data_IF_697684470363
#
_entry.id   IF_697684470363
#
_cell.length_a   1.000
_cell.length_b   1.000
_cell.length_c   1.000
_cell.angle_alpha   90.00
_cell.angle_beta   90.00
_cell.angle_gamma   90.00
#
_symmetry.space_group_name_H-M   'P 1'
#
loop_
_entity.id
_entity.type
_entity.pdbx_description
1 polymer ?
#
# COMPACT_ATOMS: atom_id res chain seq x y z
N UNK A 1 -60.37 -78.92 29.49
CA UNK A 1 -59.85 -77.77 29.51
C UNK A 1 -59.14 -77.22 30.62
N UNK A 2 -58.34 -78.02 31.17
CA UNK A 2 -57.12 -77.98 31.29
C UNK A 2 -56.16 -76.69 31.61
N UNK A 3 -55.59 -76.15 32.57
CA UNK A 3 -55.29 -75.03 33.70
C UNK A 3 -54.44 -74.36 33.30
N UNK A 4 -54.18 -73.08 32.89
CA UNK A 4 -52.87 -72.70 33.26
C UNK A 4 -51.91 -72.98 35.05
N UNK A 5 -50.92 -73.26 34.92
CA UNK A 5 -50.13 -73.28 35.96
C UNK A 5 -48.73 -72.70 35.38
N UNK A 6 -48.23 -71.20 35.61
CA UNK A 6 -47.33 -70.32 36.46
C UNK A 6 -45.98 -70.53 35.64
N UNK A 7 -45.41 -69.17 35.35
CA UNK A 7 -44.39 -69.58 34.60
C UNK A 7 -42.60 -69.66 35.21
N UNK A 8 -42.90 -70.41 36.56
CA UNK A 8 -41.54 -70.05 37.19
C UNK A 8 -40.28 -71.60 36.69
N UNK A 9 -41.24 -72.52 35.49
CA UNK A 9 -40.43 -73.45 35.04
C UNK A 9 -39.48 -72.52 33.94
N UNK A 10 -39.80 -71.84 33.44
CA UNK A 10 -38.85 -71.06 32.46
C UNK A 10 -37.61 -70.43 32.83
N UNK A 11 -37.60 -69.52 33.70
CA UNK A 11 -36.64 -68.40 35.19
C UNK A 11 -35.78 -69.64 35.60
N UNK A 12 -36.26 -70.77 35.55
CA UNK A 12 -34.89 -72.04 36.40
C UNK A 12 -34.31 -72.40 34.83
N UNK A 13 -34.65 -72.36 33.95
CA UNK A 13 -33.92 -72.72 32.72
C UNK A 13 -33.14 -72.20 32.32
N UNK A 14 -33.42 -71.09 32.55
CA UNK A 14 -32.60 -69.46 31.59
C UNK A 14 -31.12 -69.55 32.47
N UNK A 15 -31.62 -69.62 33.88
CA UNK A 15 -30.12 -69.71 34.67
C UNK A 15 -29.14 -70.67 34.83
N UNK A 16 -29.75 -72.23 34.27
CA UNK A 16 -28.88 -72.99 34.30
C UNK A 16 -28.01 -73.34 32.76
N UNK A 17 -28.57 -72.34 31.98
CA UNK A 17 -27.49 -71.97 30.30
C UNK A 17 -26.97 -71.02 30.74
N UNK A 18 -26.87 -70.17 31.69
CA UNK A 18 -25.59 -69.47 31.99
C UNK A 18 -24.36 -69.69 32.93
N UNK A 19 -24.79 -70.84 33.73
CA UNK A 19 -23.75 -71.26 34.65
C UNK A 19 -22.62 -72.32 33.66
N UNK A 20 -23.31 -72.63 32.54
CA UNK A 20 -22.14 -73.82 31.59
C UNK A 20 -21.04 -73.08 30.59
N UNK A 21 -20.71 -71.60 30.45
CA UNK A 21 -20.34 -71.00 30.03
C UNK A 21 -19.00 -70.35 30.52
N UNK A 22 -18.87 -70.90 32.11
CA UNK A 22 -17.69 -70.38 32.60
C UNK A 22 -16.70 -71.24 32.68
N UNK A 23 -16.05 -72.07 30.81
CA UNK A 23 -15.37 -72.62 31.15
C UNK A 23 -14.29 -72.27 29.86
N UNK A 24 -13.61 -71.22 29.63
CA UNK A 24 -12.68 -71.00 28.55
C UNK A 24 -11.57 -70.03 29.41
N UNK A 25 -11.88 -70.04 30.51
CA UNK A 25 -10.29 -68.69 31.26
C UNK A 25 -9.01 -69.59 31.48
N UNK A 26 -8.88 -70.51 30.53
CA UNK A 26 -7.47 -71.60 30.78
C UNK A 26 -6.62 -71.56 29.12
N UNK A 27 -7.21 -70.72 28.15
CA UNK A 27 -6.88 -71.16 26.87
C UNK A 27 -6.20 -69.52 25.96
N UNK A 28 -6.24 -67.93 26.88
CA UNK A 28 -5.58 -67.55 26.50
C UNK A 28 -4.61 -66.38 27.43
N UNK A 29 -4.50 -67.10 27.77
CA UNK A 29 -2.76 -66.64 28.85
C UNK A 29 -1.74 -67.22 27.50
N UNK A 30 -1.82 -66.65 26.56
CA UNK A 30 -0.35 -66.15 26.11
C UNK A 30 0.28 -64.99 26.33
N UNK A 31 1.17 -65.03 26.53
CA UNK A 31 1.24 -63.55 26.77
C UNK A 31 2.48 -63.56 25.12
N UNK A 32 1.84 -62.58 24.49
CA UNK A 32 2.00 -62.18 23.75
C UNK A 32 3.10 -60.49 23.75
N UNK A 33 4.43 -60.91 23.33
CA UNK A 33 5.11 -59.94 23.75
C UNK A 33 4.47 -58.52 22.58
N UNK A 34 4.02 -57.98 22.75
CA UNK A 34 3.74 -56.56 21.64
C UNK A 34 5.50 -56.12 21.98
N UNK A 35 5.87 -55.86 20.99
CA UNK A 35 6.68 -54.82 20.46
C UNK A 35 5.71 -53.86 19.91
N UNK A 36 5.39 -53.18 20.46
CA UNK A 36 5.05 -51.66 19.69
C UNK A 36 6.60 -51.05 19.27
N UNK A 37 6.80 -51.16 18.12
CA UNK A 37 7.35 -50.72 17.69
C UNK A 37 7.70 -48.89 18.57
N UNK A 38 9.49 -49.00 18.94
CA UNK A 38 9.60 -47.95 19.19
C UNK A 38 9.08 -46.87 18.80
N UNK A 39 7.72 -45.48 18.93
CA UNK A 39 8.01 -44.47 18.79
C UNK A 39 8.81 -44.11 19.06
N UNK A 40 10.23 -43.98 18.36
CA UNK A 40 10.87 -42.60 18.42
C UNK A 40 9.63 -41.52 18.80
N UNK A 41 9.26 -40.94 19.97
CA UNK A 41 9.33 -39.45 19.80
C UNK A 41 10.86 -39.17 18.87
N UNK A 42 10.44 -39.30 17.58
CA UNK A 42 11.01 -37.83 17.20
C UNK A 42 10.62 -37.01 16.85
N UNK A 43 10.83 -35.96 17.58
CA UNK A 43 10.32 -35.07 17.05
C UNK A 43 10.10 -34.50 16.12
N UNK A 44 8.68 -34.56 15.80
CA UNK A 44 8.18 -33.87 14.32
C UNK A 44 9.19 -34.02 12.86
N UNK A 45 9.37 -34.78 12.16
CA UNK A 45 10.15 -35.09 10.91
C UNK A 45 10.79 -33.51 10.81
N UNK A 46 11.56 -32.83 10.80
CA UNK A 46 11.65 -31.53 10.24
C UNK A 46 11.76 -31.86 8.73
N UNK A 47 10.68 -31.41 8.16
CA UNK A 47 10.62 -31.10 6.56
C UNK A 47 11.76 -29.91 6.84
N UNK A 48 13.02 -29.88 6.51
CA UNK A 48 14.26 -29.21 6.47
C UNK A 48 15.32 -29.77 5.71
N UNK A 49 15.93 -30.07 4.19
CA UNK A 49 17.17 -30.61 3.85
C UNK A 49 18.24 -30.01 5.54
N UNK A 50 18.84 -30.90 5.56
CA UNK A 50 20.24 -31.37 6.12
C UNK A 50 21.50 -29.98 6.32
N UNK A 51 20.72 -28.82 6.75
CA UNK A 51 21.62 -27.41 6.57
C UNK A 51 22.51 -27.80 7.41
N UNK A 52 24.00 -27.47 7.07
CA UNK A 52 25.32 -27.93 7.17
C UNK A 52 25.91 -26.31 7.19
N UNK A 53 26.83 -26.47 8.23
CA UNK A 53 28.11 -25.31 7.97
C UNK A 53 29.05 -25.56 8.32
N UNK A 54 30.52 -25.31 8.04
CA UNK A 54 31.64 -25.75 8.23
C UNK A 54 32.32 -23.91 8.90
N UNK A 55 31.92 -22.96 8.71
CA UNK A 55 32.52 -22.02 8.83
C UNK A 55 31.28 -21.08 8.92
N UNK A 56 31.77 -19.68 9.72
CA UNK A 56 30.39 -18.32 10.52
C UNK A 56 29.75 -18.17 9.60
N UNK A 57 30.20 -17.87 8.24
CA UNK A 57 29.32 -17.20 7.54
C UNK A 57 28.24 -18.15 6.60
N UNK A 58 28.43 -19.96 6.55
CA UNK A 58 27.68 -20.62 5.99
C UNK A 58 26.78 -21.06 7.09
N UNK A 59 27.11 -21.00 8.50
CA UNK A 59 26.07 -20.38 9.91
C UNK A 59 25.13 -19.75 9.57
N UNK A 60 25.55 -18.67 9.28
CA UNK A 60 24.52 -17.32 8.78
C UNK A 60 24.02 -17.21 7.77
N UNK A 61 24.46 -18.00 6.86
CA UNK A 61 23.96 -17.86 5.49
C UNK A 61 22.26 -18.84 5.86
N UNK A 62 23.16 -20.40 6.36
CA UNK A 62 21.68 -21.21 6.92
C UNK A 62 20.63 -20.99 7.61
N UNK A 63 20.77 -19.93 8.86
CA UNK A 63 19.81 -19.01 9.84
C UNK A 63 18.80 -17.45 9.07
N UNK A 64 19.89 -17.25 7.75
CA UNK A 64 18.88 -16.33 6.93
C UNK A 64 17.92 -17.26 6.32
N UNK A 65 18.53 -18.85 5.34
CA UNK A 65 17.95 -19.31 4.99
C UNK A 65 16.55 -20.36 5.64
N UNK A 66 16.53 -20.06 6.90
CA UNK A 66 15.56 -20.57 7.78
C UNK A 66 14.65 -19.25 8.13
N UNK A 67 14.95 -18.51 8.00
CA UNK A 67 14.03 -16.85 8.14
C UNK A 67 13.60 -16.78 6.41
N UNK A 68 14.08 -16.83 5.70
CA UNK A 68 13.26 -16.67 4.09
C UNK A 68 12.01 -17.89 3.75
N UNK A 69 12.20 -19.13 4.38
CA UNK A 69 11.41 -20.03 4.12
C UNK A 69 10.50 -19.78 5.37
N UNK A 70 9.96 -18.83 5.85
CA UNK A 70 9.67 -18.56 7.81
C UNK A 70 9.62 -19.81 8.60
N UNK A 71 10.55 -20.87 8.27
CA UNK A 71 10.42 -21.72 9.52
C UNK A 71 10.89 -21.59 11.01
N UNK A 72 9.99 -22.18 11.35
CA UNK A 72 10.45 -21.43 13.00
C UNK A 72 10.89 -22.75 13.63
N UNK A 73 11.52 -23.87 13.54
CA UNK A 73 11.90 -24.83 13.92
C UNK A 73 12.92 -25.62 12.64
N UNK A 74 14.06 -24.89 13.03
CA UNK A 74 15.30 -25.49 12.19
C UNK A 74 16.52 -25.82 12.68
N UNK A 75 17.05 -26.92 12.21
CA UNK A 75 18.45 -28.02 12.49
C UNK A 75 19.04 -27.82 11.63
N UNK A 76 20.67 -26.81 11.56
CA UNK A 76 21.88 -26.69 11.31
C UNK A 76 22.71 -27.47 12.04
N UNK A 77 23.77 -28.31 11.16
CA UNK A 77 24.85 -29.15 11.83
C UNK A 77 26.34 -28.41 11.41
N UNK A 78 26.76 -28.68 12.06
CA UNK A 78 28.28 -27.79 12.06
C UNK A 78 28.77 -28.97 12.16
N UNK A 79 30.13 -29.44 10.87
CA UNK A 79 30.92 -30.35 10.74
C UNK A 79 32.72 -29.49 10.49
N UNK A 80 33.60 -29.56 10.99
CA UNK A 80 34.76 -29.86 11.20
C UNK A 80 34.68 -27.99 11.24
N UNK A 81 34.07 -27.22 12.50
CA UNK A 81 33.69 -26.13 13.06
C UNK A 81 34.86 -25.43 13.64
N UNK A 82 36.00 -24.37 13.54
CA UNK A 82 37.10 -24.36 13.85
C UNK A 82 37.02 -23.10 14.92
N UNK A 83 35.78 -22.43 14.73
CA UNK A 83 35.56 -21.73 16.01
C UNK A 83 34.96 -21.72 17.28
N UNK A 84 34.84 -21.26 18.05
CA UNK A 84 33.95 -21.34 19.38
C UNK A 84 32.67 -21.31 19.30
N UNK A 85 31.78 -22.47 19.28
CA UNK A 85 30.74 -22.72 18.56
C UNK A 85 29.82 -22.03 19.36
N UNK A 86 29.46 -21.62 20.61
CA UNK A 86 28.14 -21.06 21.65
C UNK A 86 28.57 -19.67 21.00
N UNK A 87 29.54 -19.18 21.40
CA UNK A 87 29.96 -18.02 21.38
C UNK A 87 29.37 -17.16 19.63
N UNK A 88 30.09 -18.14 18.75
CA UNK A 88 29.48 -17.72 16.85
C UNK A 88 28.26 -18.20 16.62
N UNK A 89 27.27 -19.10 17.20
CA UNK A 89 26.17 -18.89 17.10
C UNK A 89 25.30 -17.76 18.19
N UNK A 90 25.48 -17.32 18.89
CA UNK A 90 25.00 -15.95 19.81
C UNK A 90 25.46 -14.31 18.60
N UNK A 91 27.09 -14.61 18.28
CA UNK A 91 27.39 -13.78 17.04
C UNK A 91 26.37 -13.49 16.07
N UNK A 92 26.41 -15.06 15.27
CA UNK A 92 25.66 -15.33 14.56
C UNK A 92 23.59 -14.98 14.53
N UNK A 93 23.47 -15.15 15.41
CA UNK A 93 21.97 -14.64 15.99
C UNK A 93 21.71 -13.39 15.55
N UNK A 94 22.79 -12.75 16.57
CA UNK A 94 22.77 -11.13 17.34
C UNK A 94 22.88 -10.73 15.94
N UNK A 95 23.96 -11.08 15.23
CA UNK A 95 24.55 -10.27 13.80
C UNK A 95 23.44 -10.32 12.57
N UNK A 96 22.02 -11.44 12.52
CA UNK A 96 21.29 -11.60 11.74
C UNK A 96 19.96 -10.62 12.55
N UNK A 97 20.09 -10.87 13.86
CA UNK A 97 18.94 -10.04 14.03
C UNK A 97 18.81 -8.54 14.16
N UNK A 98 20.56 -7.92 14.14
CA UNK A 98 21.46 -6.46 14.05
C UNK A 98 21.25 -5.85 12.87
N UNK A 99 21.56 -6.50 11.76
CA UNK A 99 21.78 -5.94 10.65
C UNK A 99 21.55 -6.77 9.62
N UNK A 100 21.08 -7.86 9.16
CA UNK A 100 20.75 -8.34 8.19
C UNK A 100 19.00 -7.91 8.17
N UNK A 101 18.38 -7.08 6.60
CA UNK A 101 17.42 -6.80 6.58
C UNK A 101 15.98 -7.87 6.52
N UNK A 102 16.35 -8.60 6.39
CA UNK A 102 15.62 -9.36 7.17
C UNK A 102 15.47 -10.06 7.90
N UNK A 103 16.17 -10.23 8.71
CA UNK A 103 16.54 -10.42 10.38
C UNK A 103 15.96 -9.69 10.97
N UNK A 104 16.37 -8.89 10.52
CA UNK A 104 15.25 -7.10 11.57
C UNK A 104 13.97 -7.33 11.67
N UNK A 105 13.90 -6.89 10.15
CA UNK A 105 12.36 -7.13 9.69
C UNK A 105 11.61 -8.11 10.10
N UNK A 106 11.95 -8.85 10.28
CA UNK A 106 10.89 -10.80 10.20
C UNK A 106 11.31 -11.55 11.20
N UNK A 107 12.38 -11.22 12.52
CA UNK A 107 12.36 -11.99 13.45
C UNK A 107 12.12 -10.67 14.62
N UNK A 108 11.58 -11.77 15.69
CA UNK A 108 11.58 -11.33 16.80
C UNK A 108 12.14 -11.56 18.01
N UNK A 109 12.76 -13.39 18.19
CA UNK A 109 13.62 -13.69 18.64
C UNK A 109 14.15 -14.90 18.04
N UNK A 110 15.15 -15.55 18.56
CA UNK A 110 15.71 -16.38 18.25
C UNK A 110 16.33 -17.32 19.38
N UNK A 111 15.93 -18.33 19.91
CA UNK A 111 16.68 -19.27 20.89
C UNK A 111 17.35 -20.32 20.31
N UNK A 112 18.44 -21.16 21.00
CA UNK A 112 19.16 -21.81 20.18
C UNK A 112 19.61 -23.09 21.53
N UNK A 113 19.34 -24.63 20.89
CA UNK A 113 19.81 -25.67 21.44
C UNK A 113 20.95 -26.41 21.13
N UNK A 114 22.37 -26.68 21.53
CA UNK A 114 23.35 -26.52 21.09
C UNK A 114 23.45 -28.48 21.88
N UNK A 115 23.98 -29.46 20.80
CA UNK A 115 24.37 -30.56 20.59
C UNK A 115 25.13 -31.29 20.31
N UNK A 116 26.46 -31.84 20.79
CA UNK A 116 27.60 -32.48 20.75
C UNK A 116 27.41 -34.07 20.18
N UNK A 117 27.72 -34.59 18.82
CA UNK A 117 27.07 -35.52 18.61
C UNK A 117 28.38 -36.24 17.70
N UNK A 118 28.77 -37.21 18.37
CA UNK A 118 30.82 -37.32 17.80
C UNK A 118 31.30 -36.68 17.06
N UNK A 119 30.88 -36.66 15.50
CA UNK A 119 31.80 -35.76 14.89
C UNK A 119 31.14 -34.50 14.37
N UNK A 120 30.19 -34.26 15.21
CA UNK A 120 29.44 -32.74 14.71
C UNK A 120 28.84 -32.26 16.24
N UNK A 121 28.27 -30.97 15.56
CA UNK A 121 27.14 -29.94 16.75
C UNK A 121 26.27 -30.19 15.90
N UNK A 122 24.90 -30.44 16.58
CA UNK A 122 23.73 -30.11 15.96
C UNK A 122 22.86 -29.01 16.94
N UNK A 123 22.73 -27.85 16.18
CA UNK A 123 22.14 -26.86 16.66
C UNK A 123 20.44 -26.83 15.91
N UNK A 124 19.78 -26.94 17.01
CA UNK A 124 18.31 -26.34 16.98
C UNK A 124 17.82 -24.83 17.50
N UNK A 125 17.37 -24.66 15.93
CA UNK A 125 17.28 -22.98 16.27
C UNK A 125 15.73 -22.64 16.45
N UNK A 126 15.07 -22.31 17.55
CA UNK A 126 13.81 -21.79 17.76
C UNK A 126 13.24 -20.41 17.22
N UNK A 127 13.18 -19.68 16.29
CA UNK A 127 12.95 -18.77 15.38
C UNK A 127 10.97 -18.50 15.81
N UNK A 128 10.72 -17.25 16.50
CA UNK A 128 10.04 -16.44 16.60
C UNK A 128 9.78 -15.46 15.80
N UNK A 129 8.61 -15.01 14.89
CA UNK A 129 8.30 -14.28 14.09
C UNK A 129 7.64 -13.08 14.62
N UNK A 130 7.98 -11.83 13.97
CA UNK A 130 6.66 -11.07 14.10
C UNK A 130 6.32 -10.68 13.05
N UNK A 131 6.48 -11.12 11.78
CA UNK A 131 5.82 -11.37 10.58
C UNK A 131 5.13 -12.86 9.90
N UNK A 132 4.69 -12.38 9.32
CA UNK A 132 3.62 -14.17 8.76
C UNK A 132 4.82 -13.95 7.54
N UNK A 133 4.50 -15.90 7.35
CA UNK A 133 5.35 -16.16 6.42
C UNK A 133 5.41 -15.54 5.06
N UNK A 134 3.93 -15.24 4.78
CA UNK A 134 3.11 -14.87 3.53
C UNK A 134 3.42 -13.25 3.41
N UNK A 135 4.04 -12.51 4.33
CA UNK A 135 4.08 -11.62 4.62
C UNK A 135 5.99 -11.29 3.92
N UNK A 136 7.04 -12.35 4.78
CA UNK A 136 8.31 -12.48 4.21
C UNK A 136 8.53 -12.67 2.82
N UNK A 137 7.58 -13.70 2.22
CA UNK A 137 7.50 -13.85 0.37
C UNK A 137 7.21 -13.06 -0.05
N UNK A 138 6.05 -12.22 0.17
CA UNK A 138 5.97 -11.25 -0.65
C UNK A 138 6.82 -9.78 -0.45
N UNK A 139 7.68 -9.78 0.08
CA UNK A 139 9.17 -8.54 0.06
C UNK A 139 9.28 -9.00 -1.54
N UNK A 140 8.96 -7.47 -2.27
CA UNK A 140 9.38 -7.55 -3.66
C UNK A 140 10.84 -6.64 -3.53
N UNK A 141 11.57 -7.61 -4.93
CA UNK A 141 12.94 -6.79 -4.95
C UNK A 141 13.29 -6.06 -5.92
N UNK A 142 13.43 -4.68 -5.63
CA UNK A 142 13.47 -3.57 -6.58
C UNK A 142 15.36 -3.89 -7.53
N UNK A 143 14.76 -3.53 -8.63
CA UNK A 143 16.21 -3.61 -9.34
C UNK A 143 16.48 -2.50 -10.14
N UNK A 144 15.14 -1.53 -10.20
CA UNK A 144 16.06 0.32 -10.68
C UNK A 144 14.75 1.24 -10.12
N UNK A 145 15.29 1.91 -10.08
CA UNK A 145 14.23 3.23 -10.07
C UNK A 145 12.62 3.28 -10.49
N UNK A 146 12.79 2.92 -11.61
CA UNK A 146 11.46 2.58 -12.40
C UNK A 146 10.55 1.56 -12.10
N UNK A 147 11.18 0.50 -11.47
CA UNK A 147 10.80 -0.32 -10.65
C UNK A 147 9.68 -0.11 -9.55
N UNK A 148 11.03 0.43 -8.73
CA UNK A 148 10.75 1.03 -7.33
C UNK A 148 8.97 2.12 -8.01
N UNK A 149 9.40 3.00 -8.49
CA UNK A 149 8.06 3.61 -9.25
C UNK A 149 7.17 3.19 -9.55
N UNK A 150 6.80 2.09 -9.94
CA UNK A 150 5.77 1.27 -10.63
C UNK A 150 5.49 0.53 -9.65
N UNK A 151 6.25 -0.20 -8.66
CA UNK A 151 5.28 -0.77 -7.61
C UNK A 151 4.76 0.52 -6.31
N UNK A 152 5.43 1.16 -6.36
CA UNK A 152 4.43 2.50 -5.22
C UNK A 152 3.40 2.98 -5.79
N UNK A 153 3.44 3.19 -7.14
CA UNK A 153 2.26 3.70 -7.89
C UNK A 153 1.07 2.81 -8.20
N UNK A 154 1.73 1.52 -8.26
CA UNK A 154 0.42 0.20 -7.84
C UNK A 154 -0.15 0.13 -6.78
N UNK A 155 0.32 0.31 -5.97
CA UNK A 155 -0.13 -0.24 -4.63
C UNK A 155 -0.67 0.76 -4.13
N UNK A 156 -0.80 2.19 -4.62
CA UNK A 156 -0.90 3.67 -4.12
C UNK A 156 -2.28 3.51 -4.78
N UNK A 157 -2.80 3.34 -5.82
CA UNK A 157 -3.62 2.80 -6.98
C UNK A 157 -5.13 2.09 -6.30
N UNK A 158 -4.19 0.90 -6.16
CA UNK A 158 -4.80 -0.25 -5.82
C UNK A 158 -5.36 0.08 -3.96
N UNK A 159 -4.97 1.20 -3.65
CA UNK A 159 -5.38 1.17 -2.24
C UNK A 159 -4.58 0.24 -1.25
N UNK A 160 -3.96 -0.22 -1.30
CA UNK A 160 -3.20 -0.96 -0.32
C UNK A 160 -2.58 -0.49 0.47
N UNK A 161 -2.48 -1.20 2.11
CA UNK A 161 -2.33 -0.96 3.43
C UNK A 161 -0.84 -0.01 3.26
N UNK A 162 -0.18 -1.59 3.07
CA UNK A 162 1.26 -1.44 3.04
C UNK A 162 1.84 -1.25 1.94
N UNK A 163 3.09 -1.59 1.39
CA UNK A 163 3.74 -1.75 0.91
C UNK A 163 5.32 -2.49 1.19
N UNK A 164 5.94 -3.12 1.13
CA UNK A 164 6.90 -4.00 1.62
C UNK A 164 8.57 -4.23 0.08
N UNK A 165 9.44 -3.49 0.25
CA UNK A 165 10.02 -3.66 -0.78
C UNK A 165 11.54 -3.51 -0.67
N UNK A 166 12.56 -4.59 -0.45
CA UNK A 166 14.21 -4.60 -0.81
C UNK A 166 14.46 -3.59 -1.55
N UNK A 167 15.45 -2.53 -0.91
CA UNK A 167 15.90 -1.37 -1.89
C UNK A 167 17.76 -1.19 -1.65
N UNK A 168 18.05 -0.64 -2.01
CA UNK A 168 19.44 -0.14 -1.39
C UNK A 168 19.90 0.72 -0.71
N UNK A 169 20.88 0.80 0.05
CA UNK A 169 20.92 1.87 0.80
C UNK A 169 20.65 3.25 0.57
N UNK A 170 21.34 3.36 -0.52
CA UNK A 170 21.33 4.96 -1.11
C UNK A 170 19.99 5.39 -1.46
N UNK A 171 18.76 4.58 -1.25
CA UNK A 171 17.94 4.84 -2.18
C UNK A 171 16.96 6.68 -1.51
N UNK A 172 17.43 6.74 -0.44
CA UNK A 172 16.64 8.19 0.19
C UNK A 172 17.18 9.45 -0.71
N UNK A 173 18.12 9.37 -0.95
CA UNK A 173 19.10 10.19 -2.17
C UNK A 173 18.19 10.38 -3.36
N UNK A 174 17.96 9.68 -4.05
CA UNK A 174 17.36 9.18 -5.08
C UNK A 174 15.76 8.73 -5.36
N UNK A 175 14.99 7.84 -4.36
CA UNK A 175 13.82 7.84 -4.34
C UNK A 175 13.19 8.39 -3.25
N UNK A 176 12.52 9.92 -3.96
CA UNK A 176 12.23 10.42 -3.12
C UNK A 176 10.34 10.15 -3.12
N UNK A 177 10.09 9.53 -1.85
CA UNK A 177 8.79 8.60 -1.94
C UNK A 177 7.54 9.55 -2.16
N UNK A 178 7.95 10.56 -1.43
CA UNK A 178 6.91 11.60 -1.40
C UNK A 178 6.34 12.30 -2.56
N UNK A 179 7.62 13.26 -3.47
CA UNK A 179 7.50 13.91 -4.68
C UNK A 179 6.98 12.52 -5.77
N UNK A 180 7.28 11.38 -5.82
CA UNK A 180 7.04 10.23 -6.38
C UNK A 180 5.06 10.60 -5.96
N UNK A 181 4.55 10.49 -4.87
CA UNK A 181 3.30 9.98 -4.30
C UNK A 181 2.78 11.18 -4.81
N UNK A 182 2.90 12.25 -4.81
CA UNK A 182 2.69 13.42 -4.76
C UNK A 182 2.02 13.86 -6.36
N UNK A 183 3.14 13.63 -7.32
CA UNK A 183 3.16 13.67 -8.93
C UNK A 183 2.61 12.37 -9.44
N UNK A 184 2.13 11.52 -8.89
CA UNK A 184 0.95 10.55 -8.94
C UNK A 184 -0.78 10.75 -8.58
N UNK A 185 -0.62 11.41 -7.67
CA UNK A 185 -2.00 11.96 -7.46
C UNK A 185 -2.07 13.33 -7.99
N UNK A 186 -1.30 14.28 -8.47
CA UNK A 186 -1.51 15.17 -9.17
C UNK A 186 -1.42 15.06 -10.97
N UNK A 187 -0.88 13.54 -11.06
CA UNK A 187 -1.45 13.10 -12.70
C UNK A 187 -2.65 12.56 -13.15
N UNK A 188 -3.17 11.87 -11.48
CA UNK A 188 -4.53 11.44 -11.64
C UNK A 188 -5.47 11.55 -10.92
N UNK A 189 -6.00 12.62 -11.10
CA UNK A 189 -7.63 13.11 -10.05
C UNK A 189 -8.31 12.39 -10.37
N UNK A 190 -8.89 11.69 -11.10
CA UNK A 190 -9.76 10.66 -12.07
C UNK A 190 -9.89 10.05 -10.70
N UNK A 191 -8.54 9.02 -10.84
CA UNK A 191 -8.35 8.10 -10.64
C UNK A 191 -8.44 7.32 -8.91
N UNK A 192 -7.59 9.02 -8.52
CA UNK A 192 -7.27 8.52 -6.73
C UNK A 192 -8.05 9.86 -6.57
N UNK A 193 -8.91 9.13 -5.66
CA UNK A 193 -10.27 9.88 -4.99
C UNK A 193 -9.63 10.51 -3.80
N UNK A 194 -8.67 10.40 -3.32
CA UNK A 194 -7.89 10.99 -1.95
C UNK A 194 -6.89 10.24 -1.82
N UNK A 195 -5.16 11.79 -1.14
CA UNK A 195 -3.91 11.02 -0.92
C UNK A 195 -4.31 10.46 0.88
N UNK A 196 -3.77 9.17 0.94
CA UNK A 196 -3.11 8.82 2.41
C UNK A 196 -2.02 9.32 2.25
N UNK A 197 -2.12 9.94 4.34
CA UNK A 197 -1.24 9.49 4.95
C UNK A 197 -0.09 8.50 4.69
N UNK A 198 1.03 8.91 5.15
CA UNK A 198 2.12 7.31 5.06
C UNK A 198 3.33 7.36 5.66
N UNK A 199 3.81 6.34 6.55
CA UNK A 199 4.79 6.42 7.44
C UNK A 199 6.35 5.29 6.27
N UNK A 200 7.20 5.86 6.56
CA UNK A 200 8.27 4.88 6.23
C UNK A 200 8.99 4.65 7.22
N UNK A 201 9.52 2.72 7.33
CA UNK A 201 10.49 2.26 8.29
C UNK A 201 11.57 1.58 7.39
N UNK A 202 12.38 1.54 7.81
CA UNK A 202 14.09 0.84 7.21
C UNK A 202 14.50 -0.34 8.13
N UNK A 203 14.54 -1.06 7.51
CA UNK A 203 15.22 -2.53 8.57
C UNK A 203 16.63 -2.96 7.92
N UNK A 204 17.83 -2.71 8.11
CA UNK A 204 17.86 -2.25 9.67
C UNK A 204 18.06 -0.28 9.40
N UNK A 205 17.80 -0.03 10.46
CA UNK A 205 17.88 1.59 10.06
C UNK A 205 19.40 2.57 10.03
N UNK A 206 19.23 3.19 9.29
CA UNK A 206 20.39 3.83 8.15
C UNK A 206 21.50 4.22 9.61
N UNK A 207 21.11 4.52 10.82
CA UNK A 207 21.88 5.24 12.13
C UNK A 207 22.53 3.75 12.77
N UNK A 208 22.11 2.59 12.29
CA UNK A 208 22.18 1.30 13.04
C UNK A 208 24.05 1.22 13.20
N UNK A 209 24.57 1.58 14.18
CA UNK A 209 26.34 1.09 14.24
C UNK A 209 26.77 -0.31 13.66
N UNK A 210 27.24 -0.42 12.50
CA UNK A 210 27.89 -1.70 12.09
C UNK A 210 26.88 -2.53 10.76
N UNK A 211 25.72 -1.60 10.48
CA UNK A 211 24.82 -2.02 9.32
C UNK A 211 25.40 -2.00 7.89
N UNK A 212 26.72 -2.85 7.39
CA UNK A 212 27.58 -2.87 6.13
C UNK A 212 26.83 -3.63 5.39
N UNK A 213 25.43 -3.85 5.01
CA UNK A 213 25.16 -4.36 4.10
C UNK A 213 24.51 -3.13 3.36
N UNK A 214 24.85 -3.67 2.14
CA UNK A 214 24.34 -3.20 0.78
C UNK A 214 22.62 -2.71 0.64
N UNK A 215 21.74 -3.47 1.14
CA UNK A 215 20.41 -3.80 1.02
C UNK A 215 19.58 -3.10 2.08
N UNK A 216 18.67 -3.17 2.13
CA UNK A 216 17.16 -2.41 3.74
C UNK A 216 16.25 -3.24 2.65
N UNK A 217 15.46 -3.40 3.76
CA UNK A 217 13.48 -3.67 3.54
C UNK A 217 13.09 -2.41 3.98
N UNK A 218 12.26 -1.99 2.72
CA UNK A 218 11.75 -0.38 2.78
C UNK A 218 10.24 -0.59 3.06
N UNK A 219 9.50 -0.40 4.53
CA UNK A 219 7.63 -0.95 4.49
C UNK A 219 7.34 0.37 4.45
N UNK A 220 6.52 0.75 3.64
CA UNK A 220 5.67 2.20 3.45
C UNK A 220 4.32 1.48 3.96
N UNK A 221 3.79 2.52 4.26
CA UNK A 221 2.26 1.96 5.38
C UNK A 221 1.35 3.05 4.82
N UNK A 222 0.15 2.79 4.34
CA UNK A 222 -0.65 3.70 3.96
C UNK A 222 -1.77 4.17 4.93
N UNK A 223 -2.51 5.04 5.28
CA UNK A 223 -3.57 5.21 6.01
C UNK A 223 -4.48 6.38 5.28
N UNK A 224 -5.48 6.11 4.57
CA UNK A 224 -6.05 6.62 3.54
C UNK A 224 -7.37 7.09 4.77
N UNK A 225 -7.91 7.98 4.15
CA UNK A 225 -9.20 8.93 5.11
C UNK A 225 -10.69 7.97 5.03
N UNK A 226 -10.57 7.36 3.76
CA UNK A 226 -12.30 6.05 3.90
C UNK A 226 -11.38 4.76 3.32
N UNK A 227 -12.23 4.24 3.10
CA UNK A 227 -12.48 2.46 3.44
C UNK A 227 -11.87 2.51 1.59
N UNK A 228 -11.53 1.48 0.85
CA UNK A 228 -10.97 1.17 -0.31
C UNK A 228 -12.27 1.49 -1.23
N UNK A 229 -13.32 0.44 -0.77
CA UNK A 229 -14.26 0.46 -1.54
C UNK A 229 -14.94 1.83 -1.42
N UNK A 230 -15.26 2.86 -0.66
CA UNK A 230 -15.71 4.14 -0.72
C UNK A 230 -14.94 5.16 -1.38
N UNK A 231 -13.64 4.82 -1.55
CA UNK A 231 -12.57 5.13 -2.13
C UNK A 231 -12.66 5.45 -4.22
N UNK A 232 -12.89 4.11 -3.99
CA UNK A 232 -13.19 3.92 -5.60
C UNK A 232 -14.79 3.94 -5.88
N UNK A 233 -15.73 3.70 -4.73
CA UNK A 233 -16.81 4.69 -5.47
C UNK A 233 -16.94 6.22 -5.20
N UNK A 234 -15.93 6.90 -4.70
CA UNK A 234 -16.20 8.38 -5.27
C UNK A 234 -15.23 8.64 -6.71
N UNK A 235 -14.15 8.18 -7.05
CA UNK A 235 -13.93 8.39 -8.15
C UNK A 235 -14.84 7.78 -9.40
N UNK A 236 -15.61 7.00 -9.08
CA UNK A 236 -16.58 7.08 -9.88
C UNK A 236 -18.24 7.57 -10.14
N UNK A 237 -18.32 8.54 -9.02
CA UNK A 237 -19.36 9.16 -8.38
C UNK A 237 -18.63 10.58 -10.01
N UNK A 238 -17.48 11.29 -9.31
CA UNK A 238 -16.62 12.21 -9.87
C UNK A 238 -16.88 11.80 -11.83
N UNK A 239 -16.38 11.03 -11.95
CA UNK A 239 -16.35 10.67 -13.39
C UNK A 239 -17.47 10.44 -14.23
N UNK A 240 -18.92 10.45 -13.35
CA UNK A 240 -19.91 10.34 -13.74
C UNK A 240 -20.79 11.27 -13.51
N UNK A 241 -20.17 12.48 -12.85
CA UNK A 241 -20.59 13.79 -12.73
C UNK A 241 -19.75 14.31 -13.69
N UNK A 242 -19.04 14.87 -13.94
CA UNK A 242 -17.88 15.42 -15.35
C UNK A 242 -18.94 14.87 -16.29
N UNK A 243 -18.77 13.35 -16.54
CA UNK A 243 -19.38 13.33 -17.82
C UNK A 243 -20.69 13.56 -18.26
N UNK A 244 -21.75 14.26 -16.89
CA UNK A 244 -23.06 14.80 -17.38
C UNK A 244 -22.85 16.11 -17.44
N UNK A 245 -21.64 17.01 -16.73
CA UNK A 245 -21.53 18.10 -16.83
C UNK A 245 -20.67 19.02 -18.15
N UNK A 246 -20.29 18.07 -18.73
CA UNK A 246 -19.55 18.16 -20.04
C UNK A 246 -20.79 17.18 -21.47
N UNK A 247 -21.76 16.50 -20.79
CA UNK A 247 -22.61 16.52 -22.13
C UNK A 247 -23.42 17.30 -22.38
N UNK A 248 -23.41 17.40 -23.75
CA UNK A 248 -23.93 18.66 -24.57
C UNK A 248 -23.49 19.69 -25.28
N UNK A 249 -21.72 19.50 -23.99
CA UNK A 249 -21.50 21.24 -24.68
C UNK A 249 -20.84 21.54 -25.62
N UNK A 250 -20.74 22.15 -26.71
CA UNK A 250 -20.08 22.96 -27.58
C UNK A 250 -19.06 23.65 -27.33
N UNK A 251 -17.69 23.22 -27.54
CA UNK A 251 -16.01 23.31 -27.25
C UNK A 251 -14.91 23.68 -27.92
N UNK A 252 -15.95 24.90 -28.94
CA UNK A 252 -15.36 24.68 -30.72
C UNK A 252 -13.89 25.29 -30.73
N UNK A 253 -13.60 26.11 -29.12
CA UNK A 253 -11.85 26.68 -29.09
C UNK A 253 -11.15 26.80 -27.42
N UNK A 254 -10.37 26.92 -27.85
CA UNK A 254 -9.82 26.82 -26.06
C UNK A 254 -9.95 27.78 -24.95
N UNK A 255 -10.22 29.15 -25.57
CA UNK A 255 -10.84 30.07 -24.50
C UNK A 255 -12.31 30.00 -23.92
N UNK A 256 -13.33 29.52 -25.18
CA UNK A 256 -14.70 28.97 -24.73
C UNK A 256 -14.69 27.56 -24.04
N UNK A 257 -13.49 26.63 -24.11
CA UNK A 257 -13.61 25.45 -23.57
C UNK A 257 -12.98 25.78 -21.64
N UNK A 258 -12.01 26.74 -21.67
CA UNK A 258 -11.19 26.68 -20.14
C UNK A 258 -12.24 27.61 -19.56
N UNK A 259 -13.09 28.62 -20.04
CA UNK A 259 -13.85 29.26 -19.59
C UNK A 259 -15.38 28.25 -19.20
N UNK A 260 -16.18 27.89 -19.64
CA UNK A 260 -16.66 26.74 -19.76
C UNK A 260 -16.27 25.69 -18.29
N UNK A 261 -15.54 25.50 -18.52
CA UNK A 261 -14.80 25.04 -17.21
C UNK A 261 -14.93 25.40 -16.35
N UNK A 262 -14.15 27.18 -15.87
CA UNK A 262 -14.30 27.54 -14.75
C UNK A 262 -15.87 27.81 -14.41
N UNK A 263 -16.20 28.17 -15.15
CA UNK A 263 -17.95 28.19 -14.79
C UNK A 263 -19.27 26.88 -14.04
N UNK A 264 -18.42 25.72 -14.60
CA UNK A 264 -19.12 25.09 -14.38
C UNK A 264 -18.25 24.53 -12.46
N UNK A 265 -17.41 25.11 -12.55
CA UNK A 265 -16.49 24.93 -11.08
C UNK A 265 -16.72 26.10 -10.45
N UNK A 266 -17.16 27.57 -10.83
CA UNK A 266 -17.75 27.98 -10.16
C UNK A 266 -19.26 28.19 -9.67
N UNK A 267 -20.25 27.59 -10.24
CA UNK A 267 -21.05 27.75 -9.84
C UNK A 267 -21.82 27.07 -8.28
N UNK A 268 -21.97 27.80 -7.33
CA UNK A 268 -22.59 27.16 -5.61
C UNK A 268 -20.90 26.84 -5.25
N UNK A 269 -20.02 27.20 -5.94
CA UNK A 269 -18.78 27.24 -5.01
C UNK A 269 -18.48 28.08 -3.71
N UNK A 270 -17.81 27.52 -3.10
CA UNK A 270 -17.07 27.92 -1.84
C UNK A 270 -14.84 27.65 -1.70
N UNK A 271 -14.39 28.93 -1.61
CA UNK A 271 -13.09 28.35 -1.41
C UNK A 271 -12.51 28.12 -0.32
N UNK A 272 -12.34 27.10 0.39
CA UNK A 272 -11.74 27.10 1.73
C UNK A 272 -10.31 27.60 1.51
N UNK A 273 -10.25 28.56 2.60
CA UNK A 273 -8.67 28.73 2.73
C UNK A 273 -7.95 27.80 3.33
N UNK A 274 -6.77 27.06 2.60
CA UNK A 274 -5.96 26.22 3.58
C UNK A 274 -5.28 26.38 4.86
N UNK A 275 -5.33 28.01 5.65
CA UNK A 275 -4.75 27.98 6.55
C UNK A 275 -5.65 27.73 7.81
N UNK A 276 -6.75 27.11 7.64
CA UNK A 276 -7.93 26.80 8.81
C UNK A 276 -7.94 25.23 9.01
N UNK A 277 -6.55 24.79 8.69
CA UNK A 277 -6.07 23.39 9.41
C UNK A 277 -4.82 23.26 9.76
N UNK A 278 -5.22 22.35 10.66
CA UNK A 278 -3.85 21.92 11.75
C UNK A 278 -2.43 21.72 11.94
N UNK A 279 -1.70 23.06 11.94
CA UNK A 279 -0.31 22.77 11.80
C UNK A 279 0.70 21.16 12.60
N UNK A 280 -0.46 20.53 13.37
CA UNK A 280 0.26 19.45 14.23
C UNK A 280 -0.11 17.80 12.98
N UNK A 281 -0.13 17.92 11.51
CA UNK A 281 -0.08 17.05 10.80
C UNK A 281 -0.52 15.75 10.93
N UNK A 282 -2.22 15.68 12.03
CA UNK A 282 -2.69 14.49 11.98
C UNK A 282 -3.95 14.66 11.27
N UNK A 283 -4.88 15.32 10.56
CA UNK A 283 -6.11 15.63 10.25
C UNK A 283 -5.20 15.32 8.70
N UNK A 284 -6.07 13.95 8.25
CA UNK A 284 -5.95 13.69 6.65
C UNK A 284 -5.48 15.00 5.90
N UNK A 285 -5.53 14.95 4.40
CA UNK A 285 -5.70 15.73 3.42
C UNK A 285 -7.23 15.33 3.22
N UNK A 286 -8.11 16.44 3.33
CA UNK A 286 -9.28 16.42 3.59
C UNK A 286 -10.11 16.26 2.05
N UNK A 287 -11.33 15.78 2.53
CA UNK A 287 -11.98 16.19 0.71
C UNK A 287 -12.30 17.45 0.32
N UNK A 288 -11.60 18.22 0.93
CA UNK A 288 -11.60 19.76 0.33
C UNK A 288 -10.20 19.44 -0.30
N UNK A 289 -9.29 18.99 -0.15
CA UNK A 289 -7.88 18.72 -1.06
C UNK A 289 -8.30 17.81 -2.10
N UNK A 290 -9.21 17.61 -2.82
CA UNK A 290 -9.13 16.28 -3.70
C UNK A 290 -10.50 17.21 -5.03
N UNK A 291 -10.21 16.89 -5.91
CA UNK A 291 -11.18 17.12 -6.77
C UNK A 291 -12.74 16.61 -6.68
N UNK A 292 -13.06 15.36 -5.99
CA UNK A 292 -14.38 15.38 -4.97
C UNK A 292 -14.84 16.53 -4.61
N UNK A 293 -14.27 17.04 -3.67
CA UNK A 293 -14.49 18.27 -2.93
C UNK A 293 -15.03 19.09 -3.89
N UNK A 294 -14.15 19.43 -5.23
CA UNK A 294 -14.68 21.44 -5.60
C UNK A 294 -15.33 20.67 -6.73
N UNK A 295 -15.62 19.82 -7.05
CA UNK A 295 -16.92 19.09 -8.51
C UNK A 295 -18.16 18.28 -7.46
N UNK A 296 -18.17 17.70 -6.56
CA UNK A 296 -19.21 17.11 -5.93
C UNK A 296 -19.69 17.68 -4.39
N UNK A 297 -18.42 18.07 -3.52
CA UNK A 297 -19.42 19.22 -2.56
C UNK A 297 -18.86 20.78 -2.60
N UNK A 298 -18.67 20.97 -3.88
CA UNK A 298 -18.66 22.23 -4.41
C UNK A 298 -18.21 23.41 -3.31
N UNK A 299 -17.07 22.90 -2.48
CA UNK A 299 -16.35 23.45 -1.48
C UNK A 299 -15.04 22.79 -1.11
N UNK A 300 -14.10 23.75 -1.56
CA UNK A 300 -12.12 23.04 -2.01
C UNK A 300 -11.51 23.96 -1.32
N UNK A 301 -10.39 23.73 -1.19
CA UNK A 301 -9.13 24.21 -1.38
C UNK A 301 -8.54 25.08 -2.40
N UNK A 302 -7.46 25.47 -2.81
CA UNK A 302 -6.94 26.07 -3.85
C UNK A 302 -6.42 24.71 -4.32
N UNK A 303 -5.98 24.12 -3.86
CA UNK A 303 -5.69 22.58 -4.51
C UNK A 303 -6.45 21.62 -5.18
N UNK A 304 -7.93 21.65 -4.23
CA UNK A 304 -9.04 20.48 -4.75
C UNK A 304 -9.83 21.63 -6.20
N UNK A 305 -9.61 22.70 -6.18
CA UNK A 305 -10.05 23.27 -7.56
C UNK A 305 -9.15 23.16 -8.66
N UNK A 306 -7.69 23.47 -8.34
CA UNK A 306 -6.50 22.79 -9.69
C UNK A 306 -6.47 21.35 -9.70
N UNK A 307 -6.78 20.30 -9.10
CA UNK A 307 -7.39 19.35 -9.36
C UNK A 307 -8.31 19.02 -10.14
N UNK A 308 -9.68 19.61 -9.46
CA UNK A 308 -11.10 19.74 -10.12
C UNK A 308 -10.48 19.79 -11.86
N UNK A 309 -10.01 21.03 -12.26
CA UNK A 309 -9.88 21.74 -13.26
C UNK A 309 -8.55 20.50 -14.40
N UNK A 310 -7.92 20.31 -13.58
CA UNK A 310 -7.30 19.19 -14.27
C UNK A 310 -7.34 17.78 -14.66
N UNK A 311 -8.94 17.51 -13.62
CA UNK A 311 -9.76 16.70 -13.95
C UNK A 311 -10.71 16.54 -15.02
N UNK A 312 -11.52 17.51 -15.41
CA UNK A 312 -12.37 18.26 -16.52
C UNK A 312 -11.29 17.93 -17.45
N UNK A 313 -10.14 18.35 -17.98
CA UNK A 313 -8.54 18.25 -18.84
C UNK A 313 -8.34 16.87 -19.21
N UNK A 314 -8.26 16.21 -18.39
CA UNK A 314 -7.93 14.35 -18.48
C UNK A 314 -9.10 13.88 -19.29
N UNK A 315 -10.30 14.43 -19.22
CA UNK A 315 -11.47 14.10 -19.19
C UNK A 315 -11.72 14.08 -20.98
N UNK A 316 -10.92 15.48 -21.15
CA UNK A 316 -11.20 15.52 -22.35
C UNK A 316 -9.87 15.61 -23.59
N UNK A 317 -8.72 15.11 -22.64
CA UNK A 317 -7.43 14.39 -23.13
C UNK A 317 -7.17 15.62 -23.00
N UNK A 318 -7.07 16.55 -22.58
CA UNK A 318 -6.47 18.39 -22.96
C UNK A 318 -5.00 17.90 -21.95
N UNK A 319 -3.70 18.44 -22.42
CA UNK A 319 -2.50 18.32 -21.57
C UNK A 319 -2.79 19.46 -20.45
N UNK A 320 -2.73 19.26 -19.41
CA UNK A 320 -2.53 19.69 -17.86
C UNK A 320 -2.21 19.33 -16.66
N UNK A 321 -1.24 20.48 -16.02
CA UNK A 321 -0.45 20.22 -15.14
C UNK A 321 -1.25 20.84 -13.55
N UNK A 322 -0.67 20.32 -12.68
CA UNK A 322 -1.25 20.80 -11.33
C UNK A 322 0.03 21.53 -11.06
N UNK A 323 -0.30 22.98 -10.75
CA UNK A 323 1.28 23.60 -10.67
C UNK A 323 1.59 23.91 -8.85
N UNK A 324 2.26 23.57 -7.97
CA UNK A 324 2.38 23.02 -6.49
C UNK A 324 3.65 24.87 -6.36
N UNK A 325 2.90 25.84 -5.77
CA UNK A 325 3.76 26.82 -5.55
C UNK A 325 3.56 28.17 -4.21
N UNK A 326 3.54 28.92 -4.57
CA UNK A 326 2.95 30.35 -4.14
C UNK A 326 2.30 31.45 -4.43
N UNK A 327 1.94 31.82 -3.52
CA UNK A 327 0.42 33.31 -4.01
C UNK A 327 1.33 34.13 -2.91
N UNK A 328 1.97 35.30 -3.08
CA UNK A 328 2.16 36.30 -1.74
C UNK A 328 2.73 35.66 -0.74
N UNK A 329 4.02 34.44 -0.74
CA UNK A 329 4.44 34.00 0.06
C UNK A 329 4.08 33.04 0.66
N UNK A 330 2.51 32.75 0.59
CA UNK A 330 1.69 31.96 0.81
C UNK A 330 1.09 30.27 -0.29
N UNK A 331 1.49 29.06 0.50
CA UNK A 331 1.26 27.94 -0.33
C UNK A 331 -0.30 28.20 -1.17
N UNK A 332 -0.25 27.60 -2.54
CA UNK A 332 -1.16 27.97 -3.33
C UNK A 332 -0.74 26.76 -4.54
N UNK A 333 -2.12 26.54 -4.96
CA UNK A 333 -2.00 25.44 -6.25
C UNK A 333 -2.94 26.12 -7.47
N UNK A 334 -2.26 25.86 -8.79
CA UNK A 334 -3.21 26.11 -9.66
C UNK A 334 -2.87 25.72 -10.66
N UNK A 335 -3.41 26.05 -11.93
CA UNK A 335 -3.10 25.13 -13.17
C UNK A 335 -2.42 25.36 -14.48
N UNK A 336 -1.47 24.75 -14.91
CA UNK A 336 -0.58 25.55 -16.41
C UNK A 336 -1.70 24.26 -17.61
N UNK A 337 -2.02 24.61 -18.59
CA UNK A 337 -2.90 24.15 -19.74
C UNK A 337 -1.98 24.60 -20.84
N UNK A 338 -2.75 23.07 -21.58
CA UNK A 338 -1.90 23.63 -23.03
C UNK A 338 -3.56 23.93 -24.19
N UNK A 339 -2.91 24.96 -24.61
CA UNK A 339 -3.47 25.56 -25.99
C UNK A 339 -3.22 25.28 -27.31
N UNK A 340 -3.74 25.76 -28.25
CA UNK A 340 -3.09 25.45 -29.34
C UNK A 340 -1.94 26.86 -30.00
N UNK A 341 -1.79 27.96 -28.65
CA UNK A 341 -1.52 29.04 -29.51
C UNK A 341 -0.30 28.54 -28.27
N UNK A 342 -0.08 27.54 -27.30
CA UNK A 342 0.86 27.35 -26.36
C UNK A 342 0.39 26.99 -25.29
N UNK A 343 1.49 27.23 -23.96
CA UNK A 343 0.93 26.91 -22.68
C UNK A 343 0.55 27.90 -21.43
N UNK A 344 -0.38 28.15 -20.72
CA UNK A 344 -0.48 29.41 -20.32
C UNK A 344 -1.64 28.38 -18.93
N UNK A 345 -1.58 29.90 -17.64
CA UNK A 345 -1.98 29.31 -16.47
C UNK A 345 -3.18 29.84 -16.21
N UNK A 346 -3.67 29.14 -15.50
CA UNK A 346 -5.33 28.91 -15.07
C UNK A 346 -5.55 29.01 -13.38
N UNK A 347 -6.06 29.63 -13.05
CA UNK A 347 -6.35 30.11 -11.26
C UNK A 347 -7.93 29.97 -11.09
N UNK A 348 -8.49 28.61 -10.64
CA UNK A 348 -9.87 29.11 -10.76
C UNK A 348 -10.35 29.48 -9.09
N UNK A 349 -9.44 29.24 -8.31
CA UNK A 349 -9.88 29.24 -6.99
C UNK A 349 -10.04 30.86 -6.70
N UNK A 350 -8.40 31.08 -7.42
CA UNK A 350 -9.00 32.67 -7.67
C UNK A 350 -10.12 33.67 -8.06
N UNK A 351 -10.23 32.94 -9.43
CA UNK A 351 -11.43 33.66 -9.88
C UNK A 351 -12.67 33.38 -9.48
N UNK A 352 -12.84 32.17 -8.76
CA UNK A 352 -13.86 32.23 -8.11
C UNK A 352 -14.08 33.54 -6.46
N UNK A 353 -12.65 33.90 -5.90
CA UNK A 353 -12.98 34.70 -5.01
C UNK A 353 -12.81 36.04 -5.32
N UNK A 354 -12.49 36.09 -6.44
CA UNK A 354 -12.22 37.50 -6.58
C UNK A 354 -12.83 38.08 -8.19
N UNK A 355 -13.87 36.95 -8.35
CA UNK A 355 -15.13 37.18 -8.98
C UNK A 355 -14.87 37.58 -11.06
N UNK A 356 -14.62 36.85 -11.42
CA UNK A 356 -14.06 36.78 -12.98
C UNK A 356 -13.09 36.10 -13.48
N UNK A 357 -12.94 36.78 -14.71
CA UNK A 357 -11.92 35.35 -15.76
C UNK A 357 -10.43 36.05 -15.91
N UNK A 358 -9.73 36.65 -14.30
CA UNK A 358 -8.50 37.12 -14.37
C UNK A 358 -7.32 36.59 -14.27
N UNK A 359 -7.59 35.70 -14.63
CA UNK A 359 -6.53 34.36 -13.82
C UNK A 359 -6.80 33.20 -14.98
N UNK A 360 -7.82 33.57 -15.76
CA UNK A 360 -7.46 32.24 -16.97
C UNK A 360 -6.86 32.85 -17.60
N UNK A 361 -6.28 32.10 -18.75
CA UNK A 361 -5.12 32.07 -19.46
C UNK A 361 -4.06 33.20 -19.80
N UNK A 362 -3.08 33.41 -18.22
CA UNK A 362 -2.36 33.80 -18.08
C UNK A 362 -0.95 33.37 -18.49
N UNK A 363 -0.10 34.27 -19.00
CA UNK A 363 1.21 34.07 -18.85
C UNK A 363 2.36 34.29 -17.70
N UNK A 364 3.47 33.87 -17.55
CA UNK A 364 4.78 33.41 -16.96
C UNK A 364 4.62 34.70 -16.17
N UNK A 365 5.09 36.20 -17.15
CA UNK A 365 4.61 37.39 -16.96
C UNK A 365 3.35 38.05 -16.09
N UNK A 366 2.60 37.88 -16.44
CA UNK A 366 1.07 38.33 -15.71
C UNK A 366 0.66 37.37 -14.11
N UNK A 367 1.68 36.28 -14.40
CA UNK A 367 1.09 35.29 -13.20
C UNK A 367 2.38 36.01 -11.43
N UNK A 368 3.99 36.19 -12.18
CA UNK A 368 4.45 36.71 -11.70
C UNK A 368 4.18 37.92 -11.14
N UNK A 369 3.52 38.68 -11.79
CA UNK A 369 3.15 40.22 -11.54
C UNK A 369 2.55 40.55 -10.77
N UNK A 370 1.42 39.56 -10.21
CA UNK A 370 0.48 39.02 -9.96
C UNK A 370 0.79 38.48 -8.25
N UNK A 371 2.24 38.05 -8.30
CA UNK A 371 2.45 37.59 -6.65
C UNK A 371 3.21 36.38 -6.92
N UNK A 372 2.56 35.34 -7.97
CA UNK A 372 2.52 34.05 -8.03
C UNK A 372 3.90 33.46 -8.09
N UNK A 373 4.83 32.56 -7.39
CA UNK A 373 6.06 31.76 -7.74
C UNK A 373 6.21 30.07 -7.77
N UNK A 374 6.73 30.09 -8.48
CA UNK A 374 6.89 28.34 -8.96
C UNK A 374 8.30 28.15 -9.08
N UNK A 375 8.94 27.10 -9.43
CA UNK A 375 9.34 26.22 -10.13
C UNK A 375 9.97 25.68 -11.43
N UNK A 376 9.98 26.99 -12.32
CA UNK A 376 10.01 27.10 -13.56
C UNK A 376 11.20 25.99 -14.86
N UNK A 377 11.58 25.34 -13.84
CA UNK A 377 12.22 23.89 -14.20
C UNK A 377 11.10 22.73 -14.52
N UNK A 378 9.92 22.81 -13.47
CA UNK A 378 9.31 21.61 -13.29
C UNK A 378 8.04 21.66 -14.33
N UNK A 379 7.78 22.89 -14.90
CA UNK A 379 6.33 23.08 -15.99
C UNK A 379 6.78 23.38 -17.48
N UNK A 380 6.00 23.52 -18.17
CA UNK A 380 6.13 24.02 -19.34
C UNK A 380 6.09 25.37 -19.40
N UNK A 381 7.08 26.32 -20.30
CA UNK A 381 7.26 27.83 -20.25
C UNK A 381 5.76 28.10 -21.02
N UNK A 382 5.43 29.13 -19.88
CA UNK A 382 3.85 29.42 -20.84
C UNK A 382 4.22 30.66 -22.32
N UNK A 383 3.59 31.27 -23.40
CA UNK A 383 3.77 31.87 -24.59
C UNK A 383 3.92 33.20 -23.92
N UNK A 384 4.52 33.39 -24.96
CA UNK A 384 4.79 35.07 -24.51
C UNK A 384 3.71 36.02 -25.01
N UNK A 385 2.55 35.25 -25.81
CA UNK A 385 1.77 36.15 -26.36
C UNK A 385 0.29 36.51 -25.47
N UNK A 386 -0.40 37.14 -24.78
CA UNK A 386 -0.99 38.05 -23.92
C UNK A 386 -2.61 37.88 -24.66
N UNK A 387 -3.62 36.39 -24.26
CA UNK A 387 -4.97 36.13 -24.37
C UNK A 387 -5.68 37.08 -23.47
N UNK A 388 -6.43 38.58 -24.39
CA UNK A 388 -7.39 38.82 -23.40
C UNK A 388 -9.15 38.26 -23.58
N UNK A 389 -9.01 37.88 -22.69
CA UNK A 389 -10.13 36.67 -22.32
C UNK A 389 -11.32 37.87 -22.25
N UNK A 390 -10.90 39.19 -21.32
CA UNK A 390 -11.82 40.12 -20.96
C UNK A 390 -13.11 40.48 -22.04
N UNK A 391 -12.67 40.80 -23.27
CA UNK A 391 -12.77 41.30 -24.59
C UNK A 391 -14.31 40.56 -25.02
N UNK A 392 -14.52 39.32 -24.61
CA UNK A 392 -14.77 38.26 -25.57
C UNK A 392 -16.27 37.53 -24.95
N UNK A 393 -17.00 38.57 -24.17
CA UNK A 393 -18.01 37.86 -23.14
C UNK A 393 -19.38 38.04 -23.68
N UNK A 394 -19.66 37.73 -24.76
CA UNK A 394 -21.31 37.67 -25.29
C UNK A 394 -21.21 36.03 -26.18
N UNK A 395 -21.59 35.36 -25.72
CA UNK A 395 -22.25 34.13 -26.23
C UNK A 395 -22.30 32.98 -25.94
N UNK A 396 -22.74 32.37 -24.70
CA UNK A 396 -23.17 30.90 -24.57
C UNK A 396 -24.27 30.63 -25.50
N UNK A 397 -24.21 29.13 -26.44
CA UNK A 397 -25.02 29.21 -26.96
C UNK A 397 -25.41 27.92 -26.90
N UNK A 398 -27.04 28.31 -26.26
CA UNK A 398 -27.60 27.35 -25.84
C UNK A 398 -28.57 27.02 -27.00
N UNK A 399 -28.71 25.38 -27.19
CA UNK A 399 -29.42 25.33 -28.32
C UNK A 399 -31.07 25.10 -28.05
N UNK A 400 -31.70 25.55 -28.85
CA UNK A 400 -32.77 25.82 -29.03
C UNK A 400 -33.91 24.15 -29.11
N UNK A 401 -35.18 24.30 -28.45
CA UNK A 401 -35.60 22.60 -28.73
C UNK A 401 -35.95 22.63 -29.79
N UNK A 402 -35.70 21.93 -30.36
CA UNK A 402 -36.54 21.21 -32.19
C UNK A 402 -38.21 21.48 -31.57
N UNK A 403 -39.05 22.19 -32.17
CA UNK A 403 -40.27 22.49 -32.26
C UNK A 403 -40.36 20.70 -33.39
N UNK A 404 -40.58 19.99 -32.89
CA UNK A 404 -41.79 18.62 -33.61
C UNK A 404 -42.79 19.61 -34.25
N UNK A 405 -42.96 19.68 -35.28
CA UNK A 405 -44.01 20.09 -36.32
C UNK A 405 -45.26 18.77 -36.95
N UNK A 406 -46.23 18.78 -36.04
CA UNK A 406 -47.70 18.28 -36.45
C UNK A 406 -47.64 18.04 -37.96
#
# INVERSE_FOLDING_TARGET
>A
MNRFKSPLAVIAALISALALLGGCNLLLSRDYMVITPHLENRPREVVGDELRAETFQELKDNILHLIEEGIEVGTIRLYNYTGEIDSDIEAAITQTMKYEPLGVYAVEYVSYKSVRILSYHEITLTITYRKTAEEIAAIKKVSSVSDFKNLLTDAYSGYEDSLTVEVPWYYVDQYNVEDILQSYYDDNPLTVAAAPNFTMKLYPDMEAEGATGWQRILEVSFTYPESRARLREMSRELLRQISRMLSDLELPDDISRFKVFEDLLRENSEVISGYDFDPDGKDAYGVEYTAYGAIINKSATSEGYALAFKALCDFLDIDCHVVRGRLDGLEHCWNIVKTEDGWYHVDVAMDITDSGYQYLLCTDGQMAEKGYRWNPSDYPRSAAEIINVSSMTEELIHTEPIEETE
#
